data_IF_758855997221
#
_entry.id   IF_758855997221
#
_cell.length_a   1.000
_cell.length_b   1.000
_cell.length_c   1.000
_cell.angle_alpha   90.00
_cell.angle_beta   90.00
_cell.angle_gamma   90.00
#
_symmetry.space_group_name_H-M   'P 1'
#
loop_
_entity.id
_entity.type
_entity.pdbx_description
1 polymer ?
#
# COMPACT_ATOMS: atom_id res chain seq x y z
N UNK A 1 2.79 24.64 -15.58
CA UNK A 1 1.49 23.98 -15.37
C UNK A 1 1.27 22.50 -16.17
N UNK A 2 1.95 22.51 -17.30
CA UNK A 2 2.11 21.13 -18.35
C UNK A 2 2.88 20.18 -17.72
N UNK A 3 4.41 20.98 -17.45
CA UNK A 3 5.43 20.15 -16.62
C UNK A 3 5.20 19.78 -15.52
N UNK A 4 4.17 20.36 -14.83
CA UNK A 4 3.71 19.80 -13.03
C UNK A 4 2.87 18.57 -13.81
N UNK A 5 2.48 18.48 -14.22
CA UNK A 5 1.03 17.47 -15.13
C UNK A 5 2.10 16.62 -15.52
N UNK A 6 3.02 16.32 -16.13
CA UNK A 6 3.76 15.66 -16.48
C UNK A 6 4.64 15.15 -15.46
N UNK A 7 5.00 15.97 -15.17
CA UNK A 7 5.89 15.48 -13.81
C UNK A 7 5.12 14.20 -12.77
N UNK A 8 3.99 14.97 -12.54
CA UNK A 8 3.27 13.77 -11.59
C UNK A 8 2.77 13.04 -12.49
N UNK A 9 1.98 12.82 -13.67
CA UNK A 9 1.58 11.48 -14.06
C UNK A 9 3.14 10.55 -14.15
N UNK A 10 3.93 11.04 -14.45
CA UNK A 10 5.83 10.07 -14.12
C UNK A 10 5.66 9.34 -12.98
N UNK A 11 5.52 10.43 -11.93
CA UNK A 11 5.87 9.97 -10.65
C UNK A 11 4.53 8.67 -10.23
N UNK A 12 3.19 9.36 -10.69
CA UNK A 12 2.02 8.62 -10.71
C UNK A 12 2.15 7.38 -11.15
N UNK A 13 2.98 6.98 -12.31
CA UNK A 13 3.31 5.57 -13.04
C UNK A 13 4.32 4.83 -12.13
N UNK A 14 5.46 6.03 -11.45
CA UNK A 14 6.37 4.95 -10.90
C UNK A 14 5.69 4.71 -9.54
N UNK A 15 4.90 5.07 -8.98
CA UNK A 15 4.02 4.53 -7.40
C UNK A 15 3.64 3.55 -7.93
N UNK A 16 2.56 3.72 -9.21
CA UNK A 16 1.63 2.23 -9.50
C UNK A 16 2.12 0.93 -9.22
N UNK A 17 3.58 1.27 -10.66
CA UNK A 17 4.32 0.08 -10.51
C UNK A 17 5.09 -0.51 -9.43
N UNK A 18 5.23 0.12 -8.61
CA UNK A 18 5.94 -0.29 -7.60
C UNK A 18 5.59 -1.56 -6.86
N UNK A 19 6.10 -2.49 -6.85
CA UNK A 19 6.15 -3.97 -6.42
C UNK A 19 6.48 -3.51 -4.60
N UNK A 20 5.28 -3.82 -3.56
CA UNK A 20 5.82 -3.67 -2.46
C UNK A 20 4.40 -4.67 -1.77
N UNK A 21 4.31 -4.41 -0.03
CA UNK A 21 3.52 -4.87 0.56
C UNK A 21 1.93 -4.55 0.41
N UNK A 22 1.64 -3.36 -0.32
CA UNK A 22 0.49 -2.48 -1.03
C UNK A 22 0.05 -3.17 -1.68
N UNK A 23 0.55 -3.64 -3.01
CA UNK A 23 -0.31 -4.44 -4.25
C UNK A 23 -0.78 -6.07 -3.95
N UNK A 24 0.88 -6.53 -3.18
CA UNK A 24 0.04 -7.95 -2.72
C UNK A 24 -1.12 -7.95 -1.97
N UNK A 25 -1.29 -7.33 -0.59
CA UNK A 25 -2.37 -7.28 -0.02
C UNK A 25 -3.69 -6.39 -0.80
N UNK A 26 -3.60 -5.78 -1.83
CA UNK A 26 -5.11 -5.24 -2.43
C UNK A 26 -5.03 -6.43 -3.62
N UNK A 27 -3.99 -7.13 -3.67
CA UNK A 27 -4.72 -8.65 -4.73
C UNK A 27 -5.11 -9.54 -3.67
N UNK A 28 -4.75 -9.78 -2.39
CA UNK A 28 -5.31 -10.39 -1.24
C UNK A 28 -6.36 -9.86 -1.07
N UNK A 29 -7.00 -8.91 -0.63
CA UNK A 29 -8.20 -8.41 -0.20
C UNK A 29 -9.09 -8.46 -1.31
N UNK A 30 -8.79 -8.31 -2.68
CA UNK A 30 -9.84 -8.18 -3.54
C UNK A 30 -10.42 -9.64 -3.43
N UNK A 31 -9.04 -10.76 -3.79
CA UNK A 31 -9.54 -12.10 -4.32
C UNK A 31 -10.23 -13.00 -2.77
N UNK A 32 -9.65 -12.13 -1.26
CA UNK A 32 -10.52 -12.99 -0.57
C UNK A 32 -12.16 -12.45 -0.12
N UNK A 33 -12.19 -10.86 -0.41
CA UNK A 33 -13.05 -10.28 0.02
C UNK A 33 -13.57 -9.46 -1.35
N UNK A 34 -13.42 -9.96 -2.22
CA UNK A 34 -14.19 -9.46 -3.87
C UNK A 34 -14.05 -7.62 -3.40
N UNK A 35 -14.65 -7.00 -4.71
CA UNK A 35 -14.47 -5.66 -4.39
C UNK A 35 -14.48 -5.13 -3.43
N UNK A 36 -15.61 -5.34 -2.34
CA UNK A 36 -15.44 -4.41 -1.25
C UNK A 36 -14.39 -4.02 -0.51
N UNK A 37 -13.75 -5.93 -0.29
CA UNK A 37 -12.70 -5.72 0.48
C UNK A 37 -11.28 -5.02 0.07
N UNK A 38 -11.41 -4.80 -1.40
CA UNK A 38 -10.32 -4.06 -2.11
C UNK A 38 -10.20 -2.57 -2.14
N UNK A 39 -11.68 -2.04 -2.21
CA UNK A 39 -11.84 -0.70 -1.67
C UNK A 39 -11.79 -0.12 -0.96
N UNK A 40 -11.95 -1.58 0.51
CA UNK A 40 -12.05 -0.59 1.67
C UNK A 40 -10.48 -0.30 2.16
N UNK A 41 -10.26 -1.67 1.33
CA UNK A 41 -8.13 -1.25 1.64
C UNK A 41 -7.81 -0.53 0.92
N UNK A 42 -7.80 0.28 -0.33
CA UNK A 42 -6.88 1.27 -1.04
C UNK A 42 -7.50 2.74 -0.18
N UNK A 43 -8.71 2.80 0.00
CA UNK A 43 -9.03 3.76 0.47
C UNK A 43 -8.55 4.41 1.59
N UNK A 44 -7.99 2.95 2.60
CA UNK A 44 -7.11 3.31 3.47
C UNK A 44 -5.33 3.86 3.19
N UNK A 45 -4.93 3.24 1.85
CA UNK A 45 -3.74 3.14 1.63
C UNK A 45 -4.06 4.66 0.81
N UNK A 46 -4.82 5.31 -0.20
CA UNK A 46 -5.28 6.83 -0.35
C UNK A 46 -5.08 7.58 0.50
N UNK A 47 -6.00 7.32 1.58
CA UNK A 47 -5.62 8.60 3.31
C UNK A 47 -4.37 8.32 3.57
N UNK A 48 -3.58 7.47 3.66
CA UNK A 48 -2.26 7.69 4.09
C UNK A 48 -1.57 8.15 3.23
N UNK A 49 -1.33 8.29 1.83
CA UNK A 49 -0.44 8.72 0.59
C UNK A 49 -1.28 10.24 0.63
N UNK A 50 -2.42 10.51 1.20
CA UNK A 50 -2.91 12.36 0.79
C UNK A 50 -2.29 12.45 2.53
N UNK A 51 -2.17 11.81 3.25
CA UNK A 51 -1.35 12.68 4.27
C UNK A 51 -0.12 12.81 4.48
N UNK A 52 0.59 11.73 4.29
CA UNK A 52 1.70 11.79 3.84
C UNK A 52 2.78 12.57 2.65
N UNK A 53 1.85 13.16 1.75
CA UNK A 53 1.79 13.95 0.88
C UNK A 53 2.08 15.66 1.17
N UNK A 54 0.30 15.57 1.89
CA UNK A 54 0.01 16.93 2.71
C UNK A 54 1.18 17.23 3.77
N UNK A 55 1.79 16.19 4.89
CA UNK A 55 2.96 16.28 5.71
C UNK A 55 4.15 16.41 5.11
N UNK A 56 4.49 16.28 4.21
CA UNK A 56 5.68 16.33 3.46
C UNK A 56 6.21 17.86 2.72
N UNK A 57 4.88 18.00 2.19
CA UNK A 57 5.13 19.55 1.95
C UNK A 57 5.07 20.67 2.94
N UNK A 58 3.87 20.19 3.65
CA UNK A 58 3.93 21.38 5.04
C UNK A 58 5.03 21.21 5.85
N UNK A 59 5.78 20.21 6.78
CA UNK A 59 6.64 20.50 7.08
C UNK A 59 7.94 19.44 6.87
N UNK A 60 8.58 20.05 5.63
CA UNK A 60 9.48 19.48 5.11
C UNK A 60 10.68 19.48 6.18
N UNK A 61 11.27 20.68 7.30
CA UNK A 61 11.86 20.93 8.40
C UNK A 61 11.80 20.14 8.96
N UNK A 62 10.21 19.48 9.54
CA UNK A 62 9.89 18.59 10.97
C UNK A 62 10.12 17.51 10.14
N UNK A 63 9.96 16.82 8.69
CA UNK A 63 10.20 15.70 8.05
C UNK A 63 11.64 15.11 7.92
N UNK A 64 12.21 16.43 7.93
CA UNK A 64 13.75 16.16 8.09
C UNK A 64 14.47 15.18 9.23
N UNK A 65 13.64 16.09 10.46
CA UNK A 65 14.05 15.85 11.73
C UNK A 65 13.76 13.96 11.80
N UNK A 66 12.06 13.69 11.48
CA UNK A 66 11.66 12.74 11.24
C UNK A 66 12.41 11.36 10.94
N UNK A 67 13.83 12.00 9.65
CA UNK A 67 14.35 11.40 9.15
C UNK A 67 15.28 10.89 10.03
N UNK A 68 16.07 11.44 11.21
CA UNK A 68 16.20 11.26 11.99
C UNK A 68 16.00 9.32 13.13
N UNK A 69 14.52 9.04 12.78
CA UNK A 69 14.21 8.19 13.39
C UNK A 69 13.58 6.72 12.33
N UNK A 70 14.59 7.33 10.85
CA UNK A 70 14.30 6.47 10.28
C UNK A 70 14.27 4.85 10.30
N UNK A 71 15.07 4.64 11.06
CA UNK A 71 15.52 2.94 11.53
C UNK A 71 14.48 2.51 12.43
N UNK A 72 14.22 3.58 13.45
CA UNK A 72 12.60 2.79 14.11
C UNK A 72 11.46 2.59 13.57
N UNK A 73 11.18 3.42 12.32
CA UNK A 73 10.33 3.61 11.88
C UNK A 73 10.20 2.41 10.78
N UNK A 74 11.36 2.03 10.74
CA UNK A 74 11.29 0.61 9.37
C UNK A 74 10.88 -0.68 10.16
N UNK A 75 11.88 -0.07 11.22
CA UNK A 75 11.87 -1.80 12.17
C UNK A 75 10.19 -1.82 13.31
N UNK A 76 9.54 -0.97 13.40
CA UNK A 76 8.04 -0.93 13.53
C UNK A 76 7.35 -1.26 12.07
N UNK A 77 7.73 -0.78 10.77
CA UNK A 77 6.81 -1.05 9.98
C UNK A 77 7.33 -2.70 9.43
N UNK A 78 8.60 -3.23 9.59
CA UNK A 78 9.15 -4.74 9.29
C UNK A 78 8.34 -5.59 10.14
N UNK A 79 8.34 -4.99 11.45
CA UNK A 79 7.39 -5.88 12.47
C UNK A 79 5.93 -6.38 12.34
N UNK A 80 5.58 -4.78 11.66
CA UNK A 80 3.79 -5.25 11.23
C UNK A 80 3.48 -6.04 10.12
N UNK A 81 4.68 -5.85 9.10
CA UNK A 81 4.39 -6.64 7.47
C UNK A 81 4.83 -8.01 8.23
N UNK A 82 5.50 -8.23 9.04
CA UNK A 82 6.48 -9.39 9.19
C UNK A 82 5.13 -10.27 9.76
N UNK A 83 4.27 -9.66 10.92
CA UNK A 83 3.14 -10.11 11.61
C UNK A 83 1.52 -10.56 10.66
N UNK A 84 1.92 -9.64 9.72
CA UNK A 84 0.74 -9.62 8.98
C UNK A 84 1.22 -10.78 7.57
N UNK A 85 2.42 -11.10 6.82
CA UNK A 85 2.74 -12.54 6.23
C UNK A 85 2.81 -13.69 7.25
N UNK A 86 3.13 -13.87 8.61
CA UNK A 86 3.13 -15.05 9.34
C UNK A 86 1.49 -15.19 9.28
N UNK A 87 0.42 -14.25 9.75
CA UNK A 87 -0.70 -14.25 9.85
C UNK A 87 -1.43 -15.13 8.37
N UNK A 88 -0.98 -14.68 7.20
CA UNK A 88 -1.47 -14.76 5.97
C UNK A 88 -0.64 -16.38 5.76
N UNK A 89 0.72 -17.00 6.21
CA UNK A 89 0.63 -18.52 5.54
C UNK A 89 0.15 -19.03 6.53
N UNK A 90 0.03 -19.25 8.31
CA UNK A 90 -0.56 -19.42 8.90
C UNK A 90 -1.50 -20.00 9.74
N UNK A 91 -2.15 -18.42 9.65
CA UNK A 91 -3.57 -18.50 10.37
C UNK A 91 -4.98 -18.52 9.23
N UNK A 92 -4.84 -17.51 8.31
CA UNK A 92 -5.24 -17.32 7.44
C UNK A 92 -6.29 -18.93 7.02
N UNK A 93 -7.65 -18.87 7.79
CA UNK A 93 -8.34 -19.71 6.93
C UNK A 93 -9.59 -19.67 5.99
N UNK A 94 -9.41 -20.29 4.89
CA UNK A 94 -10.48 -20.12 3.76
C UNK A 94 -11.90 -20.64 4.15
N UNK A 95 -12.50 -20.15 4.60
CA UNK A 95 -14.25 -20.73 4.82
C UNK A 95 -14.96 -20.98 3.06
N UNK A 96 -15.72 -22.12 3.33
CA UNK A 96 -16.21 -22.66 2.19
C UNK A 96 -17.68 -22.55 2.68
N UNK A 97 -18.94 -22.06 1.87
CA UNK A 97 -20.38 -22.55 1.98
C UNK A 97 -20.46 -23.90 1.68
N UNK A 98 -21.70 -24.59 2.03
CA UNK A 98 -21.83 -25.66 1.31
C UNK A 98 -22.02 -25.90 -0.18
N UNK A 99 -22.57 -24.74 -0.54
CA UNK A 99 -22.84 -24.58 -2.34
C UNK A 99 -21.85 -24.86 -3.05
N UNK A 100 -20.39 -25.17 -2.85
CA UNK A 100 -19.21 -25.47 -3.71
C UNK A 100 -19.56 -23.54 -4.33
N UNK A 101 -20.31 -22.39 -3.44
CA UNK A 101 -19.87 -21.42 -3.62
C UNK A 101 -18.94 -20.50 -2.84
N UNK A 102 -17.87 -19.63 -2.88
CA UNK A 102 -16.85 -18.90 -1.95
C UNK A 102 -17.97 -18.14 -0.90
N UNK A 103 -18.26 -18.78 0.21
CA UNK A 103 -19.25 -17.86 1.01
C UNK A 103 -18.54 -16.17 1.19
N UNK A 104 -19.63 -15.68 0.48
CA UNK A 104 -19.40 -13.80 0.77
C UNK A 104 -19.54 -13.57 2.24
N UNK A 105 -18.86 -14.34 3.18
CA UNK A 105 -19.18 -13.56 4.64
C UNK A 105 -19.27 -11.89 4.37
N UNK A 106 -20.63 -11.54 4.43
CA UNK A 106 -20.96 -10.78 4.68
C UNK A 106 -20.17 -9.55 4.79
N UNK A 107 -19.39 -8.61 4.58
CA UNK A 107 -18.23 -7.96 3.86
C UNK A 107 -19.09 -6.57 5.24
N UNK A 108 -18.92 -6.69 6.65
CA UNK A 108 -19.80 -5.88 7.06
C UNK A 108 -18.49 -4.68 8.14
N UNK A 109 -19.44 -4.05 8.27
CA UNK A 109 -18.83 -2.79 8.92
C UNK A 109 -17.26 -3.52 9.87
N UNK A 110 -17.08 -4.10 10.44
CA UNK A 110 -15.97 -4.47 11.29
C UNK A 110 -14.78 -5.03 10.32
N UNK A 111 -15.64 -5.49 8.83
CA UNK A 111 -14.63 -6.49 8.08
C UNK A 111 -14.22 -4.62 7.21
N UNK A 112 -14.95 -4.10 6.96
CA UNK A 112 -14.28 -3.07 6.16
C UNK A 112 -13.39 -1.60 6.98
N UNK A 113 -13.53 -1.51 8.49
CA UNK A 113 -12.89 -1.13 8.91
C UNK A 113 -11.52 -1.51 9.17
N UNK A 114 -11.70 -2.87 9.60
CA UNK A 114 -10.03 -3.81 9.37
C UNK A 114 -9.36 -3.76 8.11
N UNK A 115 -9.96 -3.76 7.15
CA UNK A 115 -9.45 -3.64 5.81
C UNK A 115 -8.76 -2.33 5.24
N UNK A 116 -9.80 -1.07 5.86
CA UNK A 116 -9.45 0.40 5.67
C UNK A 116 -8.11 0.48 6.79
N UNK A 117 -8.11 -0.07 8.05
CA UNK A 117 -6.69 0.19 8.48
C UNK A 117 -5.93 -0.66 8.54
N UNK A 118 -5.92 -1.37 7.74
CA UNK A 118 -4.54 -2.02 7.46
C UNK A 118 -4.21 -1.78 6.40
N UNK A 119 -5.01 -1.59 5.20
CA UNK A 119 -4.23 -0.22 4.28
C UNK A 119 -3.48 0.79 4.30
N UNK A 120 -3.79 1.72 5.60
CA UNK A 120 -3.73 2.79 5.84
C UNK A 120 -1.93 2.50 6.66
N UNK A 121 -2.56 1.51 7.80
CA UNK A 121 -1.29 1.35 8.55
C UNK A 121 -0.24 0.73 7.61
N UNK A 122 -0.50 -0.28 6.82
CA UNK A 122 0.74 -0.91 5.47
C UNK A 122 1.43 -0.09 4.91
N UNK A 123 0.72 1.03 4.45
CA UNK A 123 1.22 2.63 3.62
C UNK A 123 2.04 3.17 4.31
N UNK A 124 1.21 3.80 5.65
CA UNK A 124 1.94 4.54 6.36
C UNK A 124 2.83 4.11 6.86
N UNK A 125 3.34 3.04 7.35
CA UNK A 125 4.46 2.40 7.81
C UNK A 125 5.34 1.86 6.77
N UNK A 126 5.10 2.12 5.54
CA UNK A 126 6.02 1.37 4.31
C UNK A 126 6.99 2.60 4.25
N UNK A 127 8.22 2.31 4.61
CA UNK A 127 9.57 3.32 4.13
C UNK A 127 9.96 3.75 3.13
N UNK A 128 9.41 3.04 1.79
CA UNK A 128 9.26 2.97 0.45
C UNK A 128 8.81 4.19 0.17
N UNK A 129 7.12 4.45 0.68
CA UNK A 129 6.29 5.04 0.22
C UNK A 129 6.74 6.35 1.16
N UNK A 130 7.04 5.99 2.63
CA UNK A 130 7.64 7.67 2.98
C UNK A 130 8.59 7.95 2.68
N UNK A 131 9.68 7.28 1.80
CA UNK A 131 11.05 8.05 1.06
C UNK A 131 10.12 8.54 -0.01
N UNK A 132 9.51 7.89 -0.79
CA UNK A 132 9.14 8.58 -2.10
C UNK A 132 8.62 9.90 -1.65
N UNK A 133 7.61 10.02 -1.26
CA UNK A 133 6.82 11.68 -0.64
C UNK A 133 7.89 12.36 -0.08
N UNK A 134 8.99 11.77 0.58
CA UNK A 134 9.74 12.83 1.13
C UNK A 134 10.90 13.30 -0.01
N UNK A 135 11.34 12.42 -0.57
CA UNK A 135 12.26 12.80 -1.32
C UNK A 135 11.37 13.91 -2.75
N UNK A 136 10.63 13.16 -2.47
CA UNK A 136 9.70 14.23 -3.95
C UNK A 136 9.22 15.36 -3.22
N UNK A 137 8.86 15.97 -2.39
CA UNK A 137 8.32 16.57 -1.71
C UNK A 137 9.38 18.04 -1.51
N UNK A 138 10.40 17.39 -0.69
CA UNK A 138 11.57 18.04 -0.33
C UNK A 138 12.71 18.62 -2.08
N UNK A 139 12.86 17.68 -3.29
CA UNK A 139 13.19 17.77 -4.26
C UNK A 139 12.26 19.13 -5.08
N UNK A 140 11.31 18.86 -5.18
CA UNK A 140 9.84 20.20 -5.60
C UNK A 140 9.91 21.14 -4.71
N UNK A 141 9.90 21.43 -3.69
CA UNK A 141 9.89 22.71 -2.59
C UNK A 141 10.71 23.18 -3.02
N UNK A 142 12.04 23.18 -3.59
CA UNK A 142 13.35 24.11 -4.08
C UNK A 142 12.63 24.98 -5.28
N UNK A 143 12.31 24.08 -6.17
CA UNK A 143 12.21 24.57 -7.64
C UNK A 143 10.79 24.48 -8.10
N UNK A 144 10.11 24.51 -7.17
CA UNK A 144 8.31 24.67 -7.83
C UNK A 144 7.49 25.63 -6.75
N UNK A 145 6.26 26.45 -7.13
CA UNK A 145 5.84 27.18 -6.60
C UNK A 145 4.78 25.89 -5.71
N UNK A 146 4.05 26.55 -4.84
CA UNK A 146 2.96 26.09 -4.00
C UNK A 146 2.11 25.69 -5.34
N UNK A 147 1.27 26.16 -5.99
CA UNK A 147 0.71 25.73 -6.71
C UNK A 147 1.18 24.36 -7.95
N UNK A 148 2.53 24.93 -8.32
CA UNK A 148 2.54 23.65 -9.21
C UNK A 148 2.77 22.34 -8.47
N UNK A 149 3.48 22.02 -7.38
CA UNK A 149 3.59 21.54 -6.19
C UNK A 149 1.84 20.51 -6.20
N UNK A 150 0.88 21.21 -6.16
CA UNK A 150 -0.25 21.08 -5.33
C UNK A 150 -0.69 20.22 -7.30
N UNK A 151 -1.02 20.70 -8.09
CA UNK A 151 -1.10 19.68 -9.79
C UNK A 151 -0.07 18.48 -9.91
N UNK A 152 0.97 19.38 -9.25
CA UNK A 152 2.12 17.61 -9.56
C UNK A 152 1.83 16.45 -8.71
N UNK A 153 1.34 16.90 -7.31
CA UNK A 153 1.08 15.95 -6.74
C UNK A 153 -0.30 15.76 -6.62
N UNK A 154 -1.01 16.51 -7.14
CA UNK A 154 -2.87 15.83 -6.88
C UNK A 154 -2.55 15.16 -8.20
N UNK A 155 -2.45 15.19 -9.49
CA UNK A 155 -1.80 14.41 -10.79
C UNK A 155 -1.23 13.06 -10.16
N UNK A 156 0.04 12.94 -9.56
CA UNK A 156 0.56 11.79 -9.42
C UNK A 156 -0.55 10.62 -8.37
N UNK A 157 -1.27 11.50 -7.33
CA UNK A 157 -2.01 10.50 -6.39
C UNK A 157 -3.41 10.26 -7.34
N UNK A 158 -3.75 11.37 -8.40
CA UNK A 158 -5.25 10.28 -9.33
C UNK A 158 -4.64 9.59 -9.92
N UNK A 159 -3.71 9.54 -10.23
CA UNK A 159 -2.72 8.40 -11.45
C UNK A 159 -2.90 7.01 -10.59
N UNK A 160 -2.18 7.40 -9.50
CA UNK A 160 -2.47 5.82 -8.49
C UNK A 160 -3.81 5.50 -7.80
N UNK A 161 -4.53 6.13 -7.81
CA UNK A 161 -5.61 5.79 -7.61
C UNK A 161 -6.39 4.94 -8.64
N UNK A 162 -6.31 5.62 -9.66
CA UNK A 162 -6.51 5.04 -11.14
C UNK A 162 -6.11 3.69 -11.13
N UNK A 163 -5.00 3.55 -11.06
CA UNK A 163 -4.24 2.02 -10.93
C UNK A 163 -4.70 0.69 -10.11
N UNK A 164 -4.90 1.77 -9.27
CA UNK A 164 -5.63 0.48 -7.72
C UNK A 164 -6.43 0.59 -8.00
N UNK A 165 -7.52 1.32 -8.16
CA UNK A 165 -8.94 0.80 -9.13
C UNK A 165 -9.11 -0.44 -9.72
N UNK A 166 -8.39 -0.27 -10.98
CA UNK A 166 -7.83 -1.33 -11.77
C UNK A 166 -7.48 -2.62 -11.22
N UNK A 167 -6.21 -2.41 -10.16
CA UNK A 167 -5.98 -3.42 -10.06
C UNK A 167 -7.11 -4.21 -9.26
N UNK A 168 -7.97 -3.48 -8.09
CA UNK A 168 -8.89 -4.45 -7.12
C UNK A 168 -10.01 -4.56 -8.08
N UNK A 169 -10.22 -4.38 -9.66
CA UNK A 169 -11.10 -4.68 -10.10
C UNK A 169 -10.97 -6.00 -11.17
N UNK A 170 -9.57 -6.32 -11.49
CA UNK A 170 -9.01 -6.98 -12.07
C UNK A 170 -8.79 -8.01 -11.51
N UNK A 171 -7.95 -7.66 -10.05
CA UNK A 171 -8.32 -9.30 -9.06
C UNK A 171 -9.36 -9.87 -8.58
N UNK A 172 -10.58 -8.69 -8.66
CA UNK A 172 -12.23 -9.75 -7.66
C UNK A 172 -12.48 -9.76 -9.02
N UNK A 173 -12.12 -9.48 -10.41
CA UNK A 173 -12.70 -10.70 -11.42
C UNK A 173 -12.15 -12.12 -11.69
N UNK A 174 -10.91 -12.05 -11.49
CA UNK A 174 -10.71 -13.44 -11.20
C UNK A 174 -10.86 -14.15 -9.98
N UNK A 175 -10.90 -13.71 -9.33
CA UNK A 175 -11.91 -14.45 -7.94
C UNK A 175 -12.58 -15.41 -8.32
N UNK A 176 -13.54 -15.26 -9.26
CA UNK A 176 -14.73 -16.45 -9.61
C UNK A 176 -14.30 -17.46 -10.66
N UNK A 177 -13.18 -17.43 -11.01
CA UNK A 177 -12.34 -18.42 -11.56
C UNK A 177 -11.61 -19.01 -10.53
N UNK A 178 -11.34 -19.19 -9.35
CA UNK A 178 -10.35 -19.19 -8.61
C UNK A 178 -10.99 -20.51 -7.59
N UNK A 179 -10.44 -21.92 -7.79
CA UNK A 179 -10.70 -23.08 -6.60
C UNK A 179 -10.30 -22.62 -5.40
N UNK A 180 -10.73 -23.03 -4.29
CA UNK A 180 -10.35 -22.91 -2.60
C UNK A 180 -8.57 -23.17 -2.73
N UNK A 181 -8.44 -23.96 -3.58
CA UNK A 181 -6.78 -24.68 -3.54
C UNK A 181 -5.94 -23.22 -3.94
N UNK A 182 -6.15 -22.76 -4.96
CA UNK A 182 -5.62 -21.65 -5.49
C UNK A 182 -5.69 -20.41 -4.97
N UNK A 183 -7.04 -19.72 -3.94
CA UNK A 183 -6.84 -19.21 -2.84
C UNK A 183 -5.89 -19.04 -1.59
N UNK A 184 -5.90 -20.65 -1.47
CA UNK A 184 -4.98 -21.13 -0.45
C UNK A 184 -3.67 -20.38 -1.06
N UNK A 185 -3.44 -21.11 -2.32
CA UNK A 185 -1.86 -20.75 -2.68
C UNK A 185 -1.48 -19.76 -2.71
N UNK A 186 -2.38 -18.58 -3.31
CA UNK A 186 -2.31 -16.87 -3.05
C UNK A 186 -2.46 -16.72 -1.78
N UNK A 187 -2.90 -16.88 -0.49
CA UNK A 187 -2.69 -16.66 0.39
C UNK A 187 -1.22 -16.38 0.97
N UNK A 188 -0.58 -18.23 0.93
CA UNK A 188 0.67 -18.52 0.95
C UNK A 188 1.63 -17.72 0.55
N UNK A 189 1.95 -17.66 -1.06
CA UNK A 189 2.64 -16.59 -1.60
C UNK A 189 2.70 -15.31 -1.18
N UNK A 190 1.22 -14.55 -0.98
CA UNK A 190 1.06 -13.02 -0.71
C UNK A 190 1.87 -13.00 1.13
N UNK A 191 1.53 -13.69 1.66
CA UNK A 191 2.02 -14.09 3.02
C UNK A 191 3.66 -13.89 3.00
N UNK A 192 4.41 -14.83 2.28
CA UNK A 192 5.86 -15.43 2.34
C UNK A 192 6.17 -13.65 1.43
N UNK A 193 5.42 -13.41 0.40
CA UNK A 193 5.91 -12.54 0.12
C UNK A 193 6.14 -11.05 1.38
N UNK A 194 5.37 -11.25 2.16
CA UNK A 194 5.27 -9.74 2.95
C UNK A 194 6.46 -9.88 3.71
N UNK A 195 6.73 -11.44 4.29
CA UNK A 195 7.60 -11.60 5.42
C UNK A 195 9.15 -11.40 4.55
N UNK A 196 9.34 -11.89 2.90
CA UNK A 196 10.64 -11.56 2.27
C UNK A 196 10.69 -9.76 2.63
N UNK A 197 9.95 -8.60 2.32
CA UNK A 197 9.87 -7.50 2.30
C UNK A 197 10.14 -7.47 3.76
N UNK A 198 9.74 -7.54 5.17
CA UNK A 198 10.00 -7.91 6.21
C UNK A 198 11.41 -7.48 6.32
N UNK A 199 11.83 -9.08 5.88
CA UNK A 199 13.25 -9.16 6.33
C UNK A 199 14.40 -8.41 5.20
N UNK A 200 13.94 -7.83 3.95
CA UNK A 200 14.72 -6.78 2.97
C UNK A 200 14.79 -5.52 4.02
N UNK A 201 14.16 -5.08 4.32
CA UNK A 201 13.69 -3.33 5.21
C UNK A 201 14.53 -4.06 6.18
N UNK A 202 14.21 -4.75 7.40
CA UNK A 202 15.26 -4.92 8.17
C UNK A 202 17.04 -4.63 7.86
N UNK A 203 17.26 -5.71 6.38
CA UNK A 203 18.12 -5.89 6.42
C UNK A 203 18.89 -4.51 5.50
N UNK A 204 18.00 -3.95 5.03
CA UNK A 204 18.41 -2.41 4.57
C UNK A 204 18.52 -1.40 5.58
N UNK A 205 18.40 -1.66 7.21
CA UNK A 205 18.23 -0.54 7.66
C UNK A 205 19.61 -1.13 8.77
N UNK A 206 20.15 -2.68 8.89
CA UNK A 206 20.90 -2.74 9.60
C UNK A 206 22.79 -2.65 8.89
N UNK A 207 22.87 -2.80 7.25
CA UNK A 207 23.33 -2.60 6.28
C UNK A 207 23.67 -1.68 5.27
N UNK A 208 22.72 -1.31 4.95
CA UNK A 208 22.63 -0.18 4.23
C UNK A 208 22.91 1.22 4.12
N UNK A 209 22.47 1.52 5.65
CA UNK A 209 22.33 2.99 6.70
C UNK A 209 23.82 3.21 7.32
N UNK A 210 24.87 2.21 6.89
CA UNK A 210 26.10 2.41 7.49
C UNK A 210 26.98 3.61 6.48
#
# INVERSE_FOLDING_TARGET
MLESLIKGFGLGVILAVSVGPVIFTILKQSINNGHKGGFSFVGGVWLSDILLVVIANMFSTLVMQALHFKSTIAYIGAAFVLGMGIYYVFFKKVKMSDDNNVEVIAFGKKAFTKAFMSGFIINTLNPSVMLFWLINATAFAATHSVLERSILFGTCLLVNIIADIVKVMLAAKVRHSLTLHNIRIINKISGTILIGFAIAIVYGVLYLNK
#
